data_IF_740453805008
#
_entry.id   IF_740453805008
#
_cell.length_a   1.000
_cell.length_b   1.000
_cell.length_c   1.000
_cell.angle_alpha   90.00
_cell.angle_beta   90.00
_cell.angle_gamma   90.00
#
_symmetry.space_group_name_H-M   'P 1'
#
loop_
_entity.id
_entity.type
_entity.pdbx_description
1 polymer ?
#
# COMPACT_ATOMS: atom_id res chain seq x y z
N UNK A 1 -6.00 -61.75 -21.71
CA UNK A 1 -5.90 -59.71 -22.01
C UNK A 1 -6.96 -59.27 -21.40
N UNK A 2 -6.90 -58.20 -20.11
CA UNK A 2 -7.61 -57.22 -19.80
C UNK A 2 -7.00 -56.76 -18.81
N UNK A 3 -6.49 -54.87 -19.74
CA UNK A 3 -5.91 -54.00 -19.33
C UNK A 3 -7.04 -53.35 -18.21
N UNK A 4 -6.39 -52.63 -16.69
CA UNK A 4 -7.44 -52.33 -15.51
C UNK A 4 -6.69 -50.71 -15.48
N UNK A 5 -7.64 -50.12 -16.49
CA UNK A 5 -6.95 -48.80 -16.29
C UNK A 5 -7.45 -47.92 -14.73
N UNK A 6 -6.60 -47.46 -14.53
CA UNK A 6 -6.56 -46.05 -13.00
C UNK A 6 -7.73 -44.69 -13.26
N UNK A 7 -8.30 -44.56 -12.76
CA UNK A 7 -8.90 -43.45 -12.09
C UNK A 7 -8.40 -42.88 -10.91
N UNK A 8 -7.36 -41.77 -10.64
CA UNK A 8 -7.16 -40.88 -9.66
C UNK A 8 -7.65 -39.85 -9.93
N UNK A 9 -8.92 -39.11 -9.47
CA UNK A 9 -9.53 -38.24 -9.30
C UNK A 9 -9.25 -36.85 -8.26
N UNK A 10 -8.46 -35.99 -9.20
CA UNK A 10 -7.76 -35.30 -7.97
C UNK A 10 -8.61 -33.95 -7.71
N UNK A 11 -8.78 -33.80 -6.54
CA UNK A 11 -9.51 -33.02 -6.29
C UNK A 11 -8.87 -31.53 -6.27
N UNK A 12 -9.02 -30.80 -7.04
CA UNK A 12 -8.96 -28.94 -7.40
C UNK A 12 -9.68 -28.54 -6.15
N UNK A 13 -9.28 -27.56 -4.48
CA UNK A 13 -9.25 -27.21 -4.37
C UNK A 13 -9.29 -25.87 -4.92
N UNK A 14 -10.57 -25.10 -5.45
CA UNK A 14 -10.61 -23.79 -5.94
C UNK A 14 -10.08 -22.65 -4.25
N UNK A 15 -9.13 -22.19 -4.01
CA UNK A 15 -9.26 -21.30 -3.37
C UNK A 15 -9.27 -20.24 -4.00
N UNK A 16 -11.22 -19.90 -3.62
CA UNK A 16 -11.37 -18.05 -3.96
C UNK A 16 -10.51 -17.08 -3.49
N UNK A 17 -9.80 -17.00 -4.22
CA UNK A 17 -9.31 -15.38 -4.16
C UNK A 17 -10.06 -14.14 -3.57
N UNK A 18 -10.39 -14.12 -2.07
CA UNK A 18 -10.86 -13.00 -2.15
C UNK A 18 -10.52 -11.60 -2.32
N UNK A 19 -10.50 -10.69 -3.40
CA UNK A 19 -10.49 -10.14 -3.99
C UNK A 19 -10.95 -9.03 -2.17
N UNK A 20 -9.63 -8.42 -1.86
CA UNK A 20 -9.41 -7.78 -0.14
C UNK A 20 -10.30 -6.14 -0.91
N UNK A 21 -11.55 -5.79 0.10
CA UNK A 21 -11.99 -4.95 -0.77
C UNK A 21 -11.07 -4.02 0.40
N UNK A 22 -10.49 -2.40 -0.30
CA UNK A 22 -10.09 -2.03 0.31
C UNK A 22 -10.75 -0.56 0.69
N UNK A 23 -10.90 -0.15 1.57
CA UNK A 23 -11.72 0.87 2.13
C UNK A 23 -11.11 1.96 2.97
N UNK A 24 -11.39 3.56 2.65
CA UNK A 24 -11.29 4.59 3.31
C UNK A 24 -11.55 4.60 4.87
N UNK A 25 -10.42 4.35 5.84
CA UNK A 25 -10.32 4.06 7.10
C UNK A 25 -9.89 2.86 7.85
N UNK A 26 -9.74 2.01 6.48
CA UNK A 26 -9.23 0.68 6.77
C UNK A 26 -7.36 0.76 7.13
N UNK A 27 -6.75 0.06 8.56
CA UNK A 27 -5.63 0.01 8.82
C UNK A 27 -4.78 -1.32 8.03
N UNK A 28 -3.64 -1.08 7.74
CA UNK A 28 -2.99 -3.18 7.40
C UNK A 28 -1.92 -2.63 7.93
N UNK A 29 -1.29 -3.57 8.28
CA UNK A 29 0.35 -3.76 8.90
C UNK A 29 0.84 -4.76 7.56
N UNK A 30 1.93 -3.30 7.51
CA UNK A 30 2.90 -3.75 6.07
C UNK A 30 4.33 -4.27 7.30
N UNK A 31 4.00 -5.46 6.56
CA UNK A 31 6.01 -6.49 6.95
C UNK A 31 6.96 -5.69 6.57
N UNK A 32 7.80 -5.47 6.91
CA UNK A 32 9.13 -5.06 6.66
C UNK A 32 10.21 -5.43 5.96
N UNK A 33 11.00 -6.02 5.21
CA UNK A 33 12.26 -6.40 5.12
C UNK A 33 13.31 -5.73 6.16
N UNK A 34 14.45 -6.60 6.10
CA UNK A 34 15.58 -6.67 6.69
C UNK A 34 15.31 -6.35 8.30
N UNK A 35 14.77 -6.96 8.88
CA UNK A 35 14.58 -6.48 10.47
C UNK A 35 14.26 -5.12 10.41
N UNK A 36 13.53 -4.37 9.96
CA UNK A 36 12.88 -3.09 10.58
C UNK A 36 11.62 -3.57 10.87
N UNK A 37 11.27 -2.28 11.68
CA UNK A 37 9.94 -2.89 12.21
C UNK A 37 8.64 -2.34 11.21
N UNK A 38 8.01 -3.57 11.18
CA UNK A 38 6.10 -3.40 10.86
C UNK A 38 5.75 -1.87 10.46
N UNK A 39 5.19 -1.62 9.53
CA UNK A 39 3.96 -0.25 9.27
C UNK A 39 3.16 0.13 9.47
N UNK A 40 2.18 0.86 10.14
CA UNK A 40 0.65 0.69 9.90
C UNK A 40 0.65 1.90 8.64
N UNK A 41 -0.36 1.05 7.54
CA UNK A 41 -0.68 1.91 6.61
C UNK A 41 -2.35 2.08 6.45
N UNK A 42 -2.59 3.26 7.30
CA UNK A 42 -4.23 3.95 7.50
C UNK A 42 -4.43 4.35 6.09
N UNK A 43 -5.64 4.40 5.12
CA UNK A 43 -6.43 4.22 4.18
C UNK A 43 -6.96 5.69 4.47
N UNK A 44 -6.36 6.73 3.86
CA UNK A 44 -7.29 8.20 4.05
C UNK A 44 -8.05 8.93 3.34
N UNK A 45 -7.98 8.10 1.86
CA UNK A 45 -8.35 8.63 1.07
C UNK A 45 -8.19 7.42 -0.54
N UNK A 46 -9.25 7.31 -1.22
CA UNK A 46 -9.44 6.71 -2.45
C UNK A 46 -9.41 7.42 -3.37
N UNK A 47 -8.57 7.69 -4.38
CA UNK A 47 -9.17 8.87 -5.42
C UNK A 47 -8.23 7.83 -6.70
N UNK A 48 -9.54 8.50 -8.20
CA UNK A 48 -8.84 8.06 -9.69
C UNK A 48 -8.01 9.06 -10.08
N UNK A 49 -7.25 8.36 -11.06
CA UNK A 49 -6.35 9.95 -11.87
C UNK A 49 -7.56 10.72 -12.29
N UNK A 50 -8.65 10.11 -12.87
CA UNK A 50 -9.55 10.90 -13.42
C UNK A 50 -10.39 12.06 -12.43
N UNK A 51 -10.79 11.64 -11.41
CA UNK A 51 -11.08 12.55 -10.13
C UNK A 51 -10.23 13.69 -9.99
N UNK A 52 -9.16 13.64 -10.31
CA UNK A 52 -7.68 14.57 -10.04
C UNK A 52 -7.64 15.83 -11.16
N UNK A 53 -8.24 14.95 -12.19
CA UNK A 53 -8.10 16.07 -13.49
C UNK A 53 -6.72 16.14 -14.00
N UNK A 54 -5.75 15.19 -14.08
CA UNK A 54 -4.35 15.10 -14.76
C UNK A 54 -4.76 14.38 -15.70
N UNK A 55 -4.67 15.09 -16.72
CA UNK A 55 -5.06 14.03 -18.07
C UNK A 55 -4.43 12.78 -18.62
N UNK A 56 -4.74 12.44 -19.90
CA UNK A 56 -4.46 11.44 -20.49
C UNK A 56 -5.72 10.38 -20.65
N UNK A 57 -5.56 9.36 -21.45
CA UNK A 57 -6.42 8.63 -21.82
C UNK A 57 -7.02 7.60 -20.25
N UNK A 58 -8.60 7.43 -20.06
CA UNK A 58 -8.21 7.38 -18.66
C UNK A 58 -8.47 5.84 -17.90
N UNK A 59 -7.02 5.96 -17.55
CA UNK A 59 -6.55 4.89 -16.81
C UNK A 59 -7.69 5.16 -15.60
N UNK A 60 -8.68 4.24 -15.31
CA UNK A 60 -9.21 4.53 -13.97
C UNK A 60 -8.58 3.93 -12.54
N UNK A 61 -7.47 3.79 -13.01
CA UNK A 61 -6.08 3.08 -11.42
C UNK A 61 -6.35 3.94 -10.49
N UNK A 62 -7.07 3.58 -9.41
CA UNK A 62 -7.38 3.82 -8.02
C UNK A 62 -5.81 4.33 -7.42
N UNK A 63 -5.41 5.36 -6.96
CA UNK A 63 -4.41 5.81 -6.12
C UNK A 63 -5.08 5.97 -4.25
N UNK A 64 -4.24 5.28 -3.31
CA UNK A 64 -4.48 4.92 -2.65
C UNK A 64 -3.70 5.71 -1.64
N UNK A 65 -4.47 6.90 -1.08
CA UNK A 65 -3.43 7.85 0.00
C UNK A 65 -3.59 7.53 0.97
N UNK A 66 -2.27 6.95 1.77
CA UNK A 66 -2.07 6.64 3.09
C UNK A 66 -1.29 7.40 3.75
N UNK A 67 -1.68 7.67 5.09
CA UNK A 67 -0.54 8.39 6.10
C UNK A 67 0.23 6.50 6.97
N UNK A 68 1.41 6.68 7.01
CA UNK A 68 2.40 5.69 7.39
C UNK A 68 2.67 5.87 8.71
N UNK A 69 2.66 4.97 9.60
CA UNK A 69 3.45 4.88 11.39
C UNK A 69 4.18 3.95 11.14
N UNK A 70 5.91 3.49 11.16
CA UNK A 70 6.20 2.52 11.97
C UNK A 70 5.28 2.35 13.39
N UNK A 71 5.52 0.90 13.34
CA UNK A 71 5.31 0.18 14.60
C UNK A 71 6.48 -0.07 15.34
N UNK A 72 6.41 0.42 16.66
CA UNK A 72 7.77 -0.16 17.49
C UNK A 72 7.43 -0.41 19.07
N UNK A 73 7.76 -1.33 19.61
CA UNK A 73 7.42 -1.15 21.08
C UNK A 73 8.83 -0.40 22.17
N UNK A 74 9.63 -0.25 21.46
CA UNK A 74 10.60 0.12 22.10
C UNK A 74 11.24 1.63 21.98
N UNK A 75 10.81 2.12 20.97
CA UNK A 75 10.56 3.33 20.66
C UNK A 75 9.42 4.24 20.06
N UNK A 76 8.88 5.20 19.42
CA UNK A 76 8.15 5.82 18.89
C UNK A 76 8.76 6.58 17.76
N UNK A 77 7.93 5.82 16.67
CA UNK A 77 8.58 6.07 14.87
C UNK A 77 7.84 7.34 14.70
N UNK A 78 8.40 8.22 13.66
CA UNK A 78 7.58 8.94 13.29
C UNK A 78 6.90 8.90 12.06
N UNK A 79 5.72 9.68 11.85
CA UNK A 79 4.45 9.61 10.80
C UNK A 79 4.66 10.45 9.56
N UNK A 80 4.88 9.68 8.74
CA UNK A 80 4.42 9.92 7.37
C UNK A 80 2.76 10.31 6.89
N UNK A 81 2.72 11.53 7.19
CA UNK A 81 1.07 11.85 7.35
C UNK A 81 0.31 11.76 5.76
N UNK A 82 1.29 12.29 4.66
CA UNK A 82 0.39 11.72 3.00
C UNK A 82 1.53 11.27 2.31
N UNK A 83 1.07 9.97 1.69
CA UNK A 83 1.98 9.53 0.98
C UNK A 83 0.53 8.41 -0.01
N UNK A 84 1.20 9.12 -1.73
CA UNK A 84 0.16 8.26 -2.68
C UNK A 84 0.76 6.85 -3.21
N UNK A 85 -0.30 5.69 -3.21
CA UNK A 85 0.51 4.69 -3.60
C UNK A 85 -0.85 4.15 -4.82
N UNK A 86 -0.09 3.53 -5.95
CA UNK A 86 -1.27 2.80 -6.68
C UNK A 86 -1.46 1.30 -5.70
N UNK A 87 -3.08 1.24 -5.85
CA UNK A 87 -3.57 0.19 -5.05
C UNK A 87 -2.96 -1.29 -5.39
N UNK A 88 -2.07 -1.71 -6.09
CA UNK A 88 -1.58 -2.63 -6.47
C UNK A 88 -0.59 -2.86 -5.53
N UNK A 89 0.64 -1.34 -5.35
CA UNK A 89 1.52 -1.30 -4.66
C UNK A 89 1.05 -1.66 -2.95
N UNK A 90 0.06 -1.60 -2.38
CA UNK A 90 -0.58 -2.45 -1.21
C UNK A 90 -0.77 -3.43 -1.15
N UNK A 91 -0.77 -3.66 -2.04
CA UNK A 91 -1.44 -5.68 -2.10
C UNK A 91 -0.86 -6.79 -0.62
N UNK A 92 0.39 -6.45 -1.22
CA UNK A 92 1.14 -6.84 0.15
C UNK A 92 0.53 -6.90 1.56
N UNK A 93 0.26 -5.81 2.16
CA UNK A 93 -0.74 -5.45 3.54
C UNK A 93 -1.97 -5.84 3.47
N UNK A 94 -2.72 -6.24 2.30
CA UNK A 94 -4.10 -6.72 2.69
C UNK A 94 -4.43 -7.88 3.01
N UNK A 95 -3.37 -8.90 3.59
CA UNK A 95 -3.79 -9.84 4.43
C UNK A 95 -3.30 -10.02 5.72
N UNK A 96 -3.39 -8.39 5.94
CA UNK A 96 -3.44 -8.50 7.56
C UNK A 96 -4.05 -7.24 7.69
N UNK A 97 -5.72 -6.85 8.30
CA UNK A 97 -6.26 -5.95 8.12
C UNK A 97 -6.01 -5.87 9.70
N UNK A 98 -5.58 -4.81 10.75
CA UNK A 98 -5.67 -4.30 12.09
C UNK A 98 -6.60 -3.70 12.31
N UNK A 99 -7.04 -2.77 11.85
CA UNK A 99 -8.46 -1.44 12.18
C UNK A 99 -9.17 -1.00 11.18
N UNK A 100 -10.09 -0.47 11.63
CA UNK A 100 -11.33 0.02 10.45
C UNK A 100 -11.63 1.07 11.39
N UNK A 101 -12.29 2.14 10.06
CA UNK A 101 -13.15 3.42 10.30
C UNK A 101 -12.32 4.43 11.26
N UNK A 102 -10.77 4.19 11.18
CA UNK A 102 -10.00 5.22 11.91
C UNK A 102 -10.30 6.48 10.53
N UNK A 103 -9.33 7.70 11.04
CA UNK A 103 -9.19 8.90 10.51
C UNK A 103 -8.13 9.41 10.46
N UNK A 104 -7.11 9.87 9.32
CA UNK A 104 -5.82 10.51 9.13
C UNK A 104 -6.04 11.76 10.37
N UNK A 105 -4.82 11.67 10.65
CA UNK A 105 -4.62 13.11 11.70
C UNK A 105 -3.84 14.29 10.56
N UNK A 106 -4.09 15.18 11.42
CA UNK A 106 -3.55 16.13 10.36
C UNK A 106 -1.91 16.22 10.31
N UNK A 107 -1.38 16.89 9.16
CA UNK A 107 -1.63 17.67 8.49
C UNK A 107 -2.25 16.68 6.58
N UNK A 108 -2.38 15.39 7.01
CA UNK A 108 -2.76 14.90 5.98
C UNK A 108 -3.47 15.44 4.58
N UNK A 109 -4.53 15.93 4.69
CA UNK A 109 -5.20 16.66 3.53
C UNK A 109 -4.30 18.13 3.20
N UNK A 110 -3.50 18.33 3.83
CA UNK A 110 -2.26 19.35 3.52
C UNK A 110 -1.04 18.75 2.70
N UNK A 111 -0.90 17.44 3.19
CA UNK A 111 -0.12 16.73 2.37
C UNK A 111 -0.42 16.20 0.75
N UNK A 112 -1.67 16.05 0.80
CA UNK A 112 -2.22 15.82 -0.40
C UNK A 112 -2.56 16.65 -1.42
N UNK A 113 -2.87 18.14 -0.78
CA UNK A 113 -3.11 19.44 -1.64
C UNK A 113 -1.44 19.40 -2.40
N UNK A 114 -0.33 19.29 -1.64
CA UNK A 114 0.81 19.49 -1.75
C UNK A 114 1.50 19.01 -2.62
N UNK A 115 1.27 17.53 -2.92
CA UNK A 115 1.28 16.25 -3.85
C UNK A 115 0.54 16.75 -4.59
N UNK A 116 -0.66 16.95 -4.81
CA UNK A 116 -1.93 16.81 -6.28
C UNK A 116 -0.94 18.14 -7.21
N UNK A 117 -0.43 19.50 -6.64
CA UNK A 117 -0.14 20.70 -7.04
C UNK A 117 1.34 20.04 -7.64
N UNK A 118 1.48 19.32 -6.83
CA UNK A 118 3.39 18.77 -7.67
C UNK A 118 3.19 17.94 -8.87
N UNK A 119 2.35 17.37 -8.52
CA UNK A 119 1.42 16.25 -9.63
C UNK A 119 1.54 16.89 -10.96
N UNK A 120 1.33 17.82 -10.88
CA UNK A 120 -0.06 18.78 -12.08
C UNK A 120 1.11 19.62 -12.68
N UNK A 121 1.89 19.65 -11.87
CA UNK A 121 4.28 20.37 -12.59
C UNK A 121 4.66 19.20 -12.97
N UNK A 122 3.88 17.98 -13.03
CA UNK A 122 4.96 16.43 -13.17
C UNK A 122 6.20 16.48 -12.65
N UNK A 123 6.12 17.05 -11.40
CA UNK A 123 7.12 16.71 -10.20
C UNK A 123 6.98 15.72 -9.44
N UNK A 124 6.01 15.40 -9.47
CA UNK A 124 5.71 13.99 -8.18
C UNK A 124 4.62 12.80 -8.76
N UNK A 125 4.34 11.81 -8.27
CA UNK A 125 3.95 10.16 -8.70
C UNK A 125 3.42 9.78 -7.43
N UNK A 126 3.00 8.53 -8.15
CA UNK A 126 2.75 7.67 -6.68
C UNK A 126 3.57 6.58 -6.89
N UNK A 127 3.85 5.92 -5.77
CA UNK A 127 4.69 5.06 -5.01
C UNK A 127 4.40 3.47 -5.44
N UNK A 128 5.06 2.53 -6.28
CA UNK A 128 4.33 1.73 -6.84
C UNK A 128 5.24 0.61 -6.13
N UNK A 129 6.18 0.67 -4.89
CA UNK A 129 6.33 -0.43 -3.99
C UNK A 129 5.67 -0.48 -2.48
N UNK A 130 5.78 -1.48 -1.53
CA UNK A 130 5.21 -1.38 -0.75
C UNK A 130 5.21 0.10 -0.12
N UNK A 131 4.13 -0.08 1.05
CA UNK A 131 4.11 0.99 1.78
C UNK A 131 5.40 0.84 3.20
N UNK A 132 5.73 0.02 3.88
CA UNK A 132 6.57 -0.89 4.61
C UNK A 132 7.51 0.00 3.88
N UNK A 133 8.44 -0.14 2.48
CA UNK A 133 9.37 -0.20 1.87
C UNK A 133 9.41 1.62 2.12
N UNK A 134 8.25 1.59 1.34
CA UNK A 134 8.29 3.66 0.81
C UNK A 134 8.54 4.49 2.27
N UNK A 135 7.84 3.83 3.34
CA UNK A 135 8.22 4.54 4.54
C UNK A 135 9.96 4.66 4.89
N UNK A 136 10.13 3.84 4.82
CA UNK A 136 11.72 3.40 5.30
C UNK A 136 12.26 4.33 4.44
N UNK A 137 12.12 4.55 3.59
CA UNK A 137 12.94 5.29 2.32
C UNK A 137 12.65 6.67 2.42
N UNK A 138 11.64 6.85 2.86
CA UNK A 138 11.02 8.32 3.56
C UNK A 138 11.78 8.94 4.22
N UNK A 139 11.98 8.34 5.61
CA UNK A 139 12.75 8.68 6.55
C UNK A 139 14.21 8.45 6.59
N UNK A 140 14.82 8.00 5.20
CA UNK A 140 16.13 7.70 4.94
C UNK A 140 16.76 6.36 4.86
N UNK A 141 16.16 6.00 6.08
CA UNK A 141 16.53 4.46 6.48
C UNK A 141 16.88 3.27 4.92
N UNK A 142 16.07 3.33 4.45
CA UNK A 142 17.08 2.38 2.98
C UNK A 142 16.46 3.81 1.82
N UNK A 143 17.37 3.37 0.71
CA UNK A 143 17.65 3.70 -0.30
C UNK A 143 16.63 2.79 -1.63
N UNK A 144 16.88 3.69 -2.59
CA UNK A 144 15.89 3.63 -3.61
C UNK A 144 15.79 1.94 -4.10
N UNK A 145 16.73 1.20 -3.96
CA UNK A 145 17.27 -0.24 -4.26
C UNK A 145 16.91 -0.84 -3.23
N UNK A 146 16.49 -0.69 -2.17
CA UNK A 146 16.38 -1.32 -1.04
C UNK A 146 17.87 -1.37 -0.23
N UNK A 147 18.60 -0.95 -0.53
CA UNK A 147 20.29 -0.86 0.22
C UNK A 147 20.34 -0.10 1.55
N UNK A 148 20.50 -0.41 2.63
CA UNK A 148 21.21 0.76 3.51
C UNK A 148 21.57 1.99 3.41
N UNK A 149 21.29 3.22 3.67
CA UNK A 149 21.79 3.92 3.94
C UNK A 149 22.53 3.73 5.13
N UNK A 150 24.32 3.90 4.71
CA UNK A 150 25.29 3.52 5.87
C UNK A 150 25.66 5.02 6.47
#
# INVERSE_FOLDING_TARGET
MKKSLSAIIGLITATSAMSADVSVGDVFLCTSEHDLPPVAALVGKLETWGDLEIGGEVENKIIAHLQLTGISETQELPTVFHSPFALEAIAPCLAERIDQGKQPQDPFLGGRDEWLTAVRKSEAGVFSISPAQAYWMILGVVDQNGGFNQ
#
